data_IF_407596204810
#
_entry.id   IF_407596204810
#
_cell.length_a   1.000
_cell.length_b   1.000
_cell.length_c   1.000
_cell.angle_alpha   90.00
_cell.angle_beta   90.00
_cell.angle_gamma   90.00
#
_symmetry.space_group_name_H-M   'P 1'
#
loop_
_entity.id
_entity.type
_entity.pdbx_description
1 polymer ?
#
# COMPACT_ATOMS: atom_id res chain seq x y z
N UNK A 1 -15.53 -11.28 -6.77
CA UNK A 1 -15.06 -11.69 -5.65
C UNK A 1 -16.26 -10.91 -4.40
N UNK A 2 -16.18 -11.33 -3.00
CA UNK A 2 -16.86 -10.74 -1.89
C UNK A 2 -16.49 -10.93 -1.02
N UNK A 3 -16.05 -10.30 -0.08
CA UNK A 3 -16.24 -10.60 1.95
C UNK A 3 -16.86 -10.29 1.98
N UNK A 4 -17.87 -10.81 3.72
CA UNK A 4 -18.59 -10.57 4.30
C UNK A 4 -17.57 -10.84 5.73
N UNK A 5 -18.05 -9.74 6.45
CA UNK A 5 -17.85 -10.27 8.37
C UNK A 5 -18.81 -10.37 8.86
N UNK A 6 -18.48 -11.13 9.86
CA UNK A 6 -19.56 -11.90 10.87
C UNK A 6 -18.49 -11.67 12.19
N UNK A 7 -18.84 -11.03 13.29
CA UNK A 7 -18.04 -11.01 14.15
C UNK A 7 -16.45 -11.23 13.88
N UNK A 8 -15.84 -12.16 14.40
CA UNK A 8 -14.31 -12.38 14.21
C UNK A 8 -14.12 -13.16 12.95
N UNK A 9 -15.07 -13.65 12.15
CA UNK A 9 -14.60 -14.25 11.02
C UNK A 9 -15.23 -13.57 9.86
N UNK A 10 -14.37 -13.88 9.00
CA UNK A 10 -14.26 -13.56 7.45
C UNK A 10 -14.69 -14.26 6.20
N UNK A 11 -15.38 -13.84 5.72
CA UNK A 11 -15.88 -15.34 4.48
C UNK A 11 -15.69 -14.06 3.15
N UNK A 12 -14.32 -14.36 2.46
CA UNK A 12 -14.19 -14.28 1.64
C UNK A 12 -14.26 -15.72 0.25
N UNK A 13 -14.99 -14.97 -0.69
CA UNK A 13 -15.25 -15.48 -2.13
C UNK A 13 -14.02 -14.76 -3.15
N UNK A 14 -13.47 -15.78 -3.66
CA UNK A 14 -12.28 -15.14 -4.82
C UNK A 14 -12.96 -15.99 -5.91
N UNK A 15 -12.88 -15.21 -6.86
CA UNK A 15 -12.82 -15.90 -8.33
C UNK A 15 -11.95 -14.89 -9.21
N UNK A 16 -11.96 -15.65 -9.85
CA UNK A 16 -11.41 -16.06 -11.84
C UNK A 16 -11.50 -15.71 -13.02
N UNK A 17 -11.71 -14.87 -13.36
CA UNK A 17 -12.69 -14.82 -14.29
C UNK A 17 -11.94 -14.20 -16.17
N UNK A 18 -11.65 -14.82 -17.14
CA UNK A 18 -11.55 -14.65 -18.49
C UNK A 18 -12.13 -13.39 -18.71
N UNK A 19 -11.77 -12.56 -19.32
CA UNK A 19 -12.36 -11.32 -19.81
C UNK A 19 -13.01 -11.45 -21.26
N UNK A 20 -11.67 -12.78 -22.40
CA UNK A 20 -12.58 -12.70 -23.56
C UNK A 20 -13.60 -13.18 -23.68
N UNK A 21 -14.01 -14.47 -22.96
CA UNK A 21 -15.09 -15.25 -23.00
C UNK A 21 -16.33 -14.85 -21.46
N UNK A 22 -15.70 -14.55 -20.74
CA UNK A 22 -16.65 -14.89 -19.06
C UNK A 22 -16.62 -16.32 -18.42
N UNK A 23 -15.56 -16.80 -18.76
CA UNK A 23 -15.35 -18.39 -18.61
C UNK A 23 -14.39 -18.00 -16.86
N UNK A 24 -15.48 -18.87 -15.93
CA UNK A 24 -14.71 -18.87 -14.46
C UNK A 24 -13.41 -19.80 -14.40
N UNK A 25 -11.96 -19.41 -14.81
CA UNK A 25 -10.95 -20.35 -14.44
C UNK A 25 -10.80 -20.65 -13.32
N UNK A 26 -11.25 -20.09 -12.06
CA UNK A 26 -11.03 -20.77 -11.17
C UNK A 26 -12.23 -20.05 -9.75
N UNK A 27 -12.49 -20.70 -8.63
CA UNK A 27 -13.74 -20.01 -7.26
C UNK A 27 -13.19 -20.75 -6.51
N UNK A 28 -12.91 -19.66 -5.15
CA UNK A 28 -12.91 -19.99 -3.78
C UNK A 28 -13.22 -19.76 -2.70
N UNK A 29 -13.80 -20.07 -1.55
CA UNK A 29 -14.20 -19.51 -0.72
C UNK A 29 -13.55 -20.03 0.34
N UNK A 30 -12.86 -18.65 1.75
CA UNK A 30 -12.29 -18.63 2.46
C UNK A 30 -13.23 -18.59 3.85
N UNK A 31 -13.21 -19.28 4.99
CA UNK A 31 -13.98 -18.97 6.06
C UNK A 31 -13.14 -18.86 7.25
N UNK A 32 -12.44 -18.21 7.82
CA UNK A 32 -11.05 -17.42 8.57
C UNK A 32 -11.26 -16.29 9.56
N UNK A 33 -10.86 -16.48 10.82
CA UNK A 33 -10.55 -15.58 11.74
C UNK A 33 -9.65 -14.49 11.42
N UNK A 34 -10.58 -13.17 11.37
CA UNK A 34 -9.61 -11.96 11.20
C UNK A 34 -8.39 -11.94 11.24
N UNK A 35 -7.56 -12.28 12.54
CA UNK A 35 -6.42 -12.69 13.10
C UNK A 35 -5.43 -13.56 11.75
N UNK A 36 -6.27 -14.43 11.25
CA UNK A 36 -5.46 -15.00 10.27
C UNK A 36 -5.61 -14.09 8.94
N UNK A 37 -5.92 -12.81 8.72
CA UNK A 37 -6.32 -12.05 7.28
C UNK A 37 -5.01 -12.35 6.40
N UNK A 38 -3.96 -11.91 6.92
CA UNK A 38 -2.55 -12.10 5.98
C UNK A 38 -2.33 -13.60 5.15
N UNK A 39 -2.69 -14.40 6.28
CA UNK A 39 -2.25 -15.86 5.59
C UNK A 39 -3.73 -16.03 4.74
N UNK A 40 -4.91 -15.24 4.36
CA UNK A 40 -5.83 -15.28 3.54
C UNK A 40 -5.17 -14.45 2.25
N UNK A 41 -4.42 -13.34 2.22
CA UNK A 41 -4.14 -12.85 1.23
C UNK A 41 -2.72 -13.51 0.87
N UNK A 42 -2.10 -14.32 1.06
CA UNK A 42 -0.79 -14.80 0.67
C UNK A 42 -1.54 -16.38 0.10
N UNK A 43 -2.30 -17.19 0.66
CA UNK A 43 -2.88 -18.35 0.10
C UNK A 43 -3.61 -17.90 -1.30
N UNK A 44 -4.91 -16.93 -1.00
CA UNK A 44 -5.71 -16.39 -2.28
C UNK A 44 -4.34 -15.93 -3.16
N UNK A 45 -3.36 -15.29 -3.22
CA UNK A 45 -2.00 -14.82 -4.19
C UNK A 45 -1.74 -15.72 -4.63
N UNK A 46 -1.08 -16.91 -4.01
CA UNK A 46 -0.98 -17.89 -4.05
C UNK A 46 -1.78 -18.53 -4.84
N UNK A 47 -2.88 -18.67 -5.30
CA UNK A 47 -3.50 -19.83 -5.74
C UNK A 47 -4.20 -19.07 -7.10
N UNK A 48 -4.37 -17.63 -7.17
CA UNK A 48 -4.31 -16.76 -8.17
C UNK A 48 -3.48 -16.88 -9.01
N UNK A 49 -1.74 -16.73 -8.58
CA UNK A 49 -1.18 -16.96 -9.28
C UNK A 49 -0.83 -18.31 -9.80
N UNK A 50 -0.94 -19.11 -9.46
CA UNK A 50 -1.28 -20.71 -9.72
C UNK A 50 -2.20 -20.96 -10.97
N UNK A 51 -3.52 -20.24 -10.64
CA UNK A 51 -4.79 -20.38 -11.83
C UNK A 51 -4.00 -19.67 -13.50
N UNK A 52 -3.21 -18.53 -13.13
CA UNK A 52 -2.81 -18.06 -14.23
C UNK A 52 -1.62 -18.54 -14.63
N UNK A 53 -0.92 -19.76 -14.29
CA UNK A 53 0.24 -20.51 -14.55
C UNK A 53 0.63 -20.84 -16.36
N UNK A 54 1.92 -19.64 -15.95
CA UNK A 54 2.62 -19.89 -17.56
C UNK A 54 2.34 -17.96 -17.48
N UNK A 55 2.00 -17.37 -16.99
CA UNK A 55 1.72 -15.78 -18.10
C UNK A 55 2.36 -14.93 -16.87
N UNK A 56 2.64 -15.30 -15.65
CA UNK A 56 3.47 -13.99 -15.43
C UNK A 56 5.26 -14.67 -14.77
N UNK A 57 6.67 -14.01 -15.10
CA UNK A 57 7.38 -14.30 -14.46
C UNK A 57 7.54 -14.45 -12.99
N UNK A 58 8.45 -15.31 -12.61
CA UNK A 58 8.97 -15.16 -11.47
C UNK A 58 9.47 -14.59 -10.18
N UNK A 59 9.75 -13.58 -10.51
CA UNK A 59 10.36 -11.89 -10.00
C UNK A 59 9.06 -11.42 -9.73
N UNK A 60 7.68 -11.43 -10.33
CA UNK A 60 6.34 -11.15 -10.25
C UNK A 60 5.87 -11.81 -9.33
N UNK A 61 5.61 -12.94 -9.36
CA UNK A 61 5.12 -13.79 -8.31
C UNK A 61 5.89 -13.40 -6.89
N UNK A 62 7.21 -13.36 -6.53
CA UNK A 62 7.87 -12.87 -5.09
C UNK A 62 7.02 -11.14 -4.94
N UNK A 63 7.16 -10.42 -5.90
CA UNK A 63 6.84 -8.92 -5.66
C UNK A 63 5.03 -8.91 -5.12
N UNK A 64 4.76 -10.24 -5.35
CA UNK A 64 3.36 -10.13 -5.27
C UNK A 64 3.05 -10.24 -3.77
N UNK A 65 3.96 -11.45 -3.12
CA UNK A 65 3.79 -11.81 -1.78
C UNK A 65 4.48 -11.44 -0.61
N UNK A 66 5.05 -10.10 -0.88
CA UNK A 66 6.54 -9.55 -0.28
C UNK A 66 6.15 -8.49 0.67
N UNK A 67 4.94 -7.66 0.82
CA UNK A 67 5.13 -6.44 1.30
C UNK A 67 4.13 -6.01 2.51
N UNK A 68 3.58 -6.98 2.75
CA UNK A 68 2.50 -6.43 4.12
C UNK A 68 3.29 -6.88 5.58
N UNK A 69 2.47 -5.61 6.27
CA UNK A 69 3.14 -6.10 7.84
C UNK A 69 2.14 -7.22 8.23
N UNK A 70 2.67 -8.17 9.10
CA UNK A 70 2.11 -9.31 9.95
C UNK A 70 1.35 -8.65 10.62
N UNK A 71 1.16 -7.06 11.22
CA UNK A 71 0.46 -6.63 12.36
C UNK A 71 -0.83 -6.74 12.11
N UNK A 72 -1.95 -6.73 12.35
CA UNK A 72 -3.11 -6.74 11.52
C UNK A 72 -4.08 -5.27 12.50
N UNK A 73 -3.80 -4.98 13.72
CA UNK A 73 -4.61 -3.70 14.08
C UNK A 73 -3.90 -2.47 13.32
N UNK A 74 -2.55 -2.52 12.87
CA UNK A 74 -1.43 -1.56 11.50
C UNK A 74 -2.12 -1.47 10.25
N UNK A 75 -2.57 -2.83 9.69
CA UNK A 75 -3.17 -2.90 8.58
C UNK A 75 -4.75 -1.80 8.54
N UNK A 76 -5.36 -2.18 9.71
CA UNK A 76 -6.47 -1.74 9.95
C UNK A 76 -6.41 -0.24 10.03
N UNK A 77 -5.12 0.59 10.54
CA UNK A 77 -5.01 1.69 10.45
C UNK A 77 -4.46 2.17 9.49
N UNK A 78 -4.03 1.76 8.83
CA UNK A 78 -3.24 1.47 7.26
C UNK A 78 -4.70 2.12 6.69
N UNK A 79 -5.27 1.00 6.27
CA UNK A 79 -6.94 0.84 5.31
C UNK A 79 -7.43 2.54 5.63
N UNK A 80 -7.98 2.81 7.00
CA UNK A 80 -8.44 3.73 6.75
C UNK A 80 -8.05 4.93 6.61
N UNK A 81 -6.80 4.92 6.89
CA UNK A 81 -5.59 6.18 6.36
C UNK A 81 -5.83 6.21 4.60
N UNK A 82 -5.73 5.10 3.70
CA UNK A 82 -5.93 5.19 2.47
C UNK A 82 -7.30 5.54 2.27
N UNK A 83 -8.64 4.65 2.58
CA UNK A 83 -9.64 5.45 2.57
C UNK A 83 -10.02 6.82 2.52
N UNK A 84 -9.33 7.82 3.32
CA UNK A 84 -9.77 9.03 3.51
C UNK A 84 -8.74 9.90 2.19
N UNK A 85 -8.21 9.44 1.76
CA UNK A 85 -6.94 10.42 0.81
C UNK A 85 -7.47 10.57 -0.80
N UNK A 86 -8.78 10.24 -1.24
CA UNK A 86 -9.52 10.18 -2.72
C UNK A 86 -10.35 11.99 -2.11
N UNK A 87 -10.80 11.98 -1.22
CA UNK A 87 -11.46 13.28 -1.06
C UNK A 87 -10.48 14.72 -1.23
N UNK A 88 -9.33 14.43 -0.73
CA UNK A 88 -8.05 15.77 -0.77
C UNK A 88 -8.73 16.54 0.06
N UNK A 89 -9.48 16.31 0.75
CA UNK A 89 -9.99 17.60 1.92
C UNK A 89 -8.58 18.13 3.28
N UNK A 90 -8.82 19.07 3.33
CA UNK A 90 -7.28 19.34 4.58
C UNK A 90 -7.44 18.50 5.75
N UNK A 91 -8.93 18.66 5.98
CA UNK A 91 -9.36 17.61 7.33
C UNK A 91 -8.81 16.06 7.61
N UNK A 92 -9.60 15.13 5.86
CA UNK A 92 -9.33 14.54 5.84
C UNK A 92 -8.26 13.87 5.35
N UNK A 93 -7.22 15.01 4.70
CA UNK A 93 -6.26 14.32 4.63
C UNK A 93 -5.28 14.56 6.16
N UNK A 94 -5.37 15.31 7.05
CA UNK A 94 -4.51 15.51 8.42
C UNK A 94 -5.17 14.24 9.20
N UNK A 95 -6.64 13.67 8.74
CA UNK A 95 -7.02 12.28 9.00
C UNK A 95 -6.27 11.04 8.76
N UNK A 96 -5.65 11.32 7.72
CA UNK A 96 -5.03 10.22 7.07
C UNK A 96 -3.67 9.84 7.76
N UNK A 97 -3.26 11.19 7.82
CA UNK A 97 -1.73 11.24 8.39
C UNK A 97 -1.72 10.48 9.56
N UNK A 98 -2.71 10.47 10.28
CA UNK A 98 -3.24 10.49 12.00
C UNK A 98 -3.44 9.04 11.94
N UNK A 99 -3.72 8.15 10.70
CA UNK A 99 -3.62 7.12 10.72
C UNK A 99 -2.62 6.42 10.28
N UNK A 100 -2.05 6.48 9.25
CA UNK A 100 -0.70 6.14 8.97
C UNK A 100 0.28 6.25 9.98
N UNK A 101 0.11 7.35 11.22
CA UNK A 101 1.05 7.10 12.16
C UNK A 101 0.65 6.75 13.22
N UNK A 102 -0.31 6.19 13.37
CA UNK A 102 -0.76 5.21 14.26
C UNK A 102 -0.25 3.75 13.85
N UNK A 103 -0.82 3.57 12.65
CA UNK A 103 0.04 1.98 12.08
C UNK A 103 1.33 2.35 12.31
N UNK A 104 2.20 2.69 12.38
CA UNK A 104 3.46 3.29 12.59
C UNK A 104 3.61 3.07 13.72
N UNK A 105 3.14 3.58 15.20
CA UNK A 105 3.30 3.34 16.10
C UNK A 105 3.09 1.96 16.49
N UNK A 106 2.13 1.46 16.04
CA UNK A 106 1.62 -0.24 16.34
C UNK A 106 2.54 -0.80 15.42
N UNK A 107 3.27 -0.88 14.81
CA UNK A 107 3.98 -2.01 13.79
C UNK A 107 5.68 -0.40 13.00
N UNK A 108 6.32 -0.15 13.46
CA UNK A 108 7.67 0.80 13.25
C UNK A 108 8.30 0.00 12.11
N UNK A 109 7.80 -1.07 11.73
CA UNK A 109 8.34 -1.95 10.41
C UNK A 109 7.84 -2.10 9.27
N UNK A 110 6.25 -1.07 9.62
CA UNK A 110 5.22 -1.51 8.51
C UNK A 110 5.63 -0.42 7.50
N UNK A 111 6.82 -0.92 6.48
CA UNK A 111 7.29 0.17 5.60
C UNK A 111 6.39 0.96 4.54
N UNK A 112 5.00 0.47 3.99
CA UNK A 112 3.92 1.12 3.19
C UNK A 112 3.25 2.26 4.34
N UNK A 113 3.23 2.18 5.70
CA UNK A 113 2.42 3.48 6.53
C UNK A 113 3.54 4.39 6.08
N UNK A 114 4.70 4.39 6.09
CA UNK A 114 5.89 5.48 6.37
C UNK A 114 5.43 6.20 4.68
N UNK A 115 5.33 5.22 3.74
CA UNK A 115 5.33 5.87 2.39
C UNK A 115 3.96 6.43 1.62
N UNK A 116 3.03 6.27 2.44
CA UNK A 116 1.77 6.86 2.29
C UNK A 116 1.73 7.73 3.12
N UNK A 117 2.18 8.20 4.36
CA UNK A 117 2.24 9.27 5.39
C UNK A 117 3.00 10.60 4.79
N UNK A 118 4.22 10.15 3.76
CA UNK A 118 4.95 11.09 3.41
C UNK A 118 4.26 11.85 2.31
N UNK A 119 3.97 11.33 1.07
CA UNK A 119 2.58 12.20 0.39
C UNK A 119 1.79 13.04 0.75
N UNK A 120 0.92 12.20 1.73
CA UNK A 120 -0.15 12.39 2.40
C UNK A 120 0.00 13.93 3.34
N UNK A 121 1.36 13.96 3.41
CA UNK A 121 1.79 15.74 4.81
C UNK A 121 2.15 16.63 3.36
N UNK A 122 2.85 16.28 2.11
CA UNK A 122 2.47 16.99 0.88
C UNK A 122 1.25 17.11 0.13
N UNK A 123 0.48 16.83 -0.05
CA UNK A 123 -0.83 17.10 0.12
C UNK A 123 -1.00 18.51 0.68
N UNK A 124 -1.04 17.99 1.91
CA UNK A 124 -1.66 18.94 2.51
C UNK A 124 -0.81 20.61 2.58
N UNK A 125 0.53 20.21 2.32
CA UNK A 125 1.78 21.45 2.10
C UNK A 125 0.82 22.30 0.64
N UNK A 126 0.04 21.27 -0.33
CA UNK A 126 -0.27 22.37 -1.26
C UNK A 126 -1.69 23.07 -1.15
N UNK A 127 -2.09 22.65 0.04
CA UNK A 127 -3.58 23.88 0.64
C UNK A 127 -3.68 24.43 1.65
N UNK A 128 -2.43 24.58 2.58
CA UNK A 128 -1.56 25.11 3.34
C UNK A 128 -0.22 25.43 3.38
N UNK A 129 0.27 26.36 4.36
CA UNK A 129 1.68 26.59 4.48
C UNK A 129 2.19 25.64 5.07
N UNK A 130 3.97 25.41 4.01
CA UNK A 130 4.36 24.68 4.56
C UNK A 130 5.34 25.00 5.81
N UNK A 131 5.43 24.14 6.76
CA UNK A 131 6.48 24.51 7.99
C UNK A 131 7.53 23.69 7.74
N UNK A 132 9.08 24.09 7.87
CA UNK A 132 10.01 23.63 8.33
C UNK A 132 9.70 22.15 9.01
N UNK A 133 8.89 21.89 10.26
CA UNK A 133 8.17 20.60 10.88
C UNK A 133 8.04 19.48 10.22
N UNK A 134 7.02 19.97 9.09
CA UNK A 134 6.01 19.40 8.07
C UNK A 134 6.68 18.68 6.94
N UNK A 135 8.09 19.84 6.70
CA UNK A 135 8.59 18.94 5.56
C UNK A 135 9.93 18.36 5.95
N UNK A 136 10.30 18.30 7.36
CA UNK A 136 11.54 16.89 7.60
C UNK A 136 10.24 16.07 8.13
N UNK A 137 9.36 16.07 8.70
CA UNK A 137 8.49 15.04 8.78
C UNK A 137 7.98 13.86 7.64
N UNK A 138 7.93 15.06 6.70
CA UNK A 138 7.64 14.13 5.02
C UNK A 138 8.94 13.47 4.60
N UNK A 139 9.90 14.17 4.57
CA UNK A 139 10.99 13.70 4.39
C UNK A 139 11.29 12.63 5.28
N UNK A 140 11.80 12.18 6.47
CA UNK A 140 11.98 11.36 7.25
C UNK A 140 11.01 9.93 6.77
N UNK A 141 9.95 10.67 6.98
CA UNK A 141 9.04 9.25 6.45
C UNK A 141 9.14 8.74 5.14
N UNK A 142 9.76 9.50 3.82
CA UNK A 142 10.06 8.92 2.88
C UNK A 142 11.86 8.28 3.05
N UNK A 143 12.68 8.58 3.75
CA UNK A 143 13.79 7.86 3.89
C UNK A 143 13.48 6.55 4.50
N UNK A 144 12.80 6.76 5.86
CA UNK A 144 12.56 5.29 6.92
C UNK A 144 11.83 4.24 5.38
N UNK A 145 10.40 4.65 4.37
CA UNK A 145 10.17 3.70 3.96
C UNK A 145 11.21 3.03 3.41
N UNK A 146 11.76 3.66 2.67
CA UNK A 146 13.08 2.84 1.68
C UNK A 146 13.95 2.40 2.70
N UNK A 147 14.59 2.87 3.71
CA UNK A 147 15.30 1.79 4.82
C UNK A 147 14.58 0.72 4.96
N UNK A 148 13.58 0.75 4.99
CA UNK A 148 12.59 -0.31 5.95
C UNK A 148 12.26 -1.63 4.74
N UNK A 149 11.66 -1.03 2.81
CA UNK A 149 11.68 -1.91 1.98
C UNK A 149 12.49 -1.16 0.73
N UNK A 150 13.91 -1.19 0.72
CA UNK A 150 14.22 -0.64 -0.63
C UNK A 150 13.85 -0.85 -2.45
N UNK A 151 13.15 -1.69 -2.06
CA UNK A 151 12.31 -2.15 -3.71
C UNK A 151 10.59 -1.65 -3.50
N UNK A 152 10.38 -1.32 -2.35
CA UNK A 152 8.91 -0.85 -2.48
C UNK A 152 8.48 0.30 -3.03
N UNK A 153 7.73 0.05 -4.50
CA UNK A 153 7.49 1.57 -5.24
C UNK A 153 6.75 2.28 -4.31
N UNK A 154 6.00 2.64 -3.52
CA UNK A 154 5.62 3.41 -3.21
C UNK A 154 6.52 4.70 -2.45
N UNK A 155 7.41 4.02 -1.95
CA UNK A 155 8.25 4.61 -1.34
C UNK A 155 8.98 5.25 -2.39
N UNK A 156 9.37 4.99 -3.57
CA UNK A 156 10.30 5.85 -4.92
C UNK A 156 9.39 6.89 -5.19
N UNK A 157 7.77 6.67 -5.17
CA UNK A 157 6.94 7.73 -5.30
C UNK A 157 7.02 8.92 -4.65
N UNK A 158 7.13 8.41 -3.23
CA UNK A 158 7.19 9.54 -2.36
C UNK A 158 8.28 9.79 -2.41
N UNK A 159 9.25 9.38 -2.55
CA UNK A 159 10.95 9.75 -3.05
C UNK A 159 10.40 10.75 -4.36
N UNK A 160 10.00 10.82 -5.05
CA UNK A 160 9.88 11.48 -6.47
C UNK A 160 9.11 12.64 -6.01
N UNK A 161 7.96 12.59 -5.66
CA UNK A 161 7.37 13.88 -4.52
C UNK A 161 8.00 14.56 -4.08
N UNK A 162 9.05 14.13 -3.34
CA UNK A 162 9.65 15.13 -2.33
C UNK A 162 10.52 15.83 -3.44
N UNK A 163 11.65 15.16 -4.19
CA UNK A 163 12.59 15.72 -5.19
C UNK A 163 12.05 16.82 -6.55
N UNK A 164 11.12 16.34 -6.45
CA UNK A 164 9.97 17.50 -7.19
C UNK A 164 9.64 18.53 -6.43
N UNK A 165 9.59 18.45 -5.11
CA UNK A 165 8.92 19.49 -4.69
C UNK A 165 9.81 20.38 -4.33
N UNK A 166 11.63 20.26 -4.20
CA UNK A 166 12.58 20.79 -4.02
C UNK A 166 13.23 21.46 -5.39
N UNK A 167 12.94 21.23 -6.44
CA UNK A 167 13.22 21.15 -7.89
C UNK A 167 14.03 20.55 -8.44
N UNK A 168 14.33 19.03 -8.12
CA UNK A 168 15.01 18.20 -8.69
C UNK A 168 14.50 17.42 -9.49
N UNK A 169 13.90 18.11 -10.75
CA UNK A 169 13.49 17.23 -11.78
C UNK A 169 13.82 15.95 -12.73
N UNK A 170 14.99 16.04 -12.87
CA UNK A 170 15.92 14.92 -12.99
C UNK A 170 15.64 13.93 -11.71
N UNK A 171 16.17 13.98 -11.02
CA UNK A 171 16.26 13.08 -9.73
C UNK A 171 14.70 12.49 -9.82
N UNK A 172 13.45 13.29 -9.56
CA UNK A 172 12.15 13.11 -9.48
C UNK A 172 11.69 12.06 -10.15
N UNK A 173 12.37 11.92 -11.93
CA UNK A 173 11.85 11.26 -13.09
C UNK A 173 12.72 9.90 -12.89
N UNK A 174 13.89 9.84 -12.59
CA UNK A 174 14.28 8.41 -12.23
C UNK A 174 13.69 7.71 -11.62
N UNK A 175 13.54 8.48 -9.85
CA UNK A 175 12.53 7.65 -9.08
C UNK A 175 11.02 7.15 -9.33
N UNK A 176 10.18 8.36 -10.04
CA UNK A 176 9.08 8.00 -10.38
C UNK A 176 9.09 6.76 -11.55
N UNK A 177 10.17 6.34 -12.40
CA UNK A 177 10.30 5.26 -13.60
C UNK A 177 10.52 3.82 -12.26
N UNK A 178 11.38 4.20 -11.30
CA UNK A 178 11.96 2.95 -10.55
C UNK A 178 10.63 2.36 -9.71
N UNK A 179 10.05 3.26 -9.14
CA UNK A 179 8.31 3.25 -8.28
C UNK A 179 7.37 2.81 -9.16
N UNK A 180 7.33 2.87 -10.87
CA UNK A 180 6.42 2.32 -11.58
C UNK A 180 7.06 1.24 -12.00
N UNK A 181 8.59 0.72 -12.24
CA UNK A 181 8.78 -0.15 -12.37
C UNK A 181 8.77 -1.55 -11.61
N UNK A 182 8.57 -0.77 -9.77
CA UNK A 182 8.49 -1.70 -8.99
C UNK A 182 7.16 -2.01 -8.51
N UNK A 183 5.87 -1.27 -8.92
CA UNK A 183 4.70 -1.49 -8.83
C UNK A 183 4.34 -2.54 -9.26
N UNK A 184 3.11 -3.58 -8.97
CA UNK A 184 2.98 -4.99 -9.19
C UNK A 184 1.94 -4.35 -10.74
#
# INVERSE_FOLDING_TARGET
>A
GSVQQAGDTLRITAQLIRTSDGAHLWSKQYDRKMVDVFKIQDEVATEVVNAIQGVLPAADQQRMLGQSTVNVAAYQEYLKGIALLPDRKVDNLQQAVGHFERAIEIDPSYARAYAMASPAIGLIGEYTTDTPEKLSRRDRYTERALELSPDLGEAHIAQANRLRAIGDLAGAQKAYQRGIALAP
#
